data_IF_029402600209
#
_entry.id   IF_029402600209
#
_cell.length_a   1.000
_cell.length_b   1.000
_cell.length_c   1.000
_cell.angle_alpha   90.00
_cell.angle_beta   90.00
_cell.angle_gamma   90.00
#
_symmetry.space_group_name_H-M   'P 1'
#
loop_
_entity.id
_entity.type
_entity.pdbx_description
1 polymer ?
#
# COMPACT_ATOMS: atom_id res chain seq x y z
N UNK A 1 0.64 -6.38 -16.91
CA UNK A 1 1.07 -6.38 -15.64
C UNK A 1 -0.73 -5.73 -15.78
N UNK A 2 -0.98 -6.64 -14.19
CA UNK A 2 -2.62 -6.54 -14.04
C UNK A 2 -2.86 -6.02 -12.46
N UNK A 3 -3.07 -4.61 -12.78
CA UNK A 3 -2.87 -4.09 -11.64
C UNK A 3 -3.71 -4.47 -10.29
N UNK A 4 -4.21 -5.40 -10.95
CA UNK A 4 -5.74 -6.32 -9.67
C UNK A 4 -4.11 -6.81 -8.96
N UNK A 5 -3.24 -7.02 -8.69
CA UNK A 5 -2.11 -7.85 -8.14
C UNK A 5 -1.36 -6.98 -6.86
N UNK A 6 -1.65 -5.76 -6.64
CA UNK A 6 -0.57 -5.22 -5.69
C UNK A 6 -1.06 -4.11 -5.10
N UNK A 7 -1.87 -4.82 -4.45
CA UNK A 7 -2.30 -4.15 -2.88
C UNK A 7 -1.77 -5.23 -2.18
N UNK A 8 -0.59 -5.34 -1.55
CA UNK A 8 0.41 -6.05 -0.55
C UNK A 8 -0.54 -5.74 1.05
N UNK A 9 -0.76 -6.61 1.70
CA UNK A 9 -1.02 -6.61 2.63
C UNK A 9 0.12 -7.01 3.52
N UNK A 10 0.81 -6.15 4.29
CA UNK A 10 2.01 -6.76 4.61
C UNK A 10 1.79 -7.10 5.80
N UNK A 11 1.77 -8.44 6.07
CA UNK A 11 1.81 -9.45 7.35
C UNK A 11 3.52 -9.99 7.66
N UNK A 12 4.19 -9.02 8.53
CA UNK A 12 5.34 -9.67 8.71
C UNK A 12 5.46 -10.87 10.20
N UNK A 13 6.20 -12.26 9.69
CA UNK A 13 6.09 -13.30 10.87
C UNK A 13 6.79 -12.47 11.70
N UNK A 14 7.01 -12.42 12.66
CA UNK A 14 7.37 -11.35 14.28
C UNK A 14 8.44 -13.08 14.73
N UNK A 15 9.60 -12.58 14.02
CA UNK A 15 10.93 -13.61 14.45
C UNK A 15 11.68 -12.60 15.55
N UNK A 16 12.25 -13.38 16.64
CA UNK A 16 12.32 -13.00 17.67
C UNK A 16 14.28 -12.41 17.45
N UNK A 17 13.89 -11.41 16.52
CA UNK A 17 15.32 -10.43 15.93
C UNK A 17 15.04 -9.43 15.22
N UNK A 18 15.31 -8.03 15.50
CA UNK A 18 14.82 -6.99 14.66
C UNK A 18 16.38 -7.29 13.79
N UNK A 19 15.20 -7.54 12.51
CA UNK A 19 15.45 -8.01 11.20
C UNK A 19 15.12 -6.58 9.96
N UNK A 20 16.17 -5.51 10.04
CA UNK A 20 15.34 -4.82 8.70
C UNK A 20 14.84 -4.74 7.94
N UNK A 21 13.04 -4.22 7.84
CA UNK A 21 12.30 -4.78 6.82
C UNK A 21 12.84 -3.66 5.46
N UNK A 22 12.38 -4.48 4.59
CA UNK A 22 12.96 -4.07 3.08
C UNK A 22 12.58 -2.41 3.27
N UNK A 23 13.80 -1.32 3.16
CA UNK A 23 13.51 0.33 2.82
C UNK A 23 12.39 0.95 2.22
N UNK A 24 11.71 1.72 2.36
CA UNK A 24 10.36 2.03 1.78
C UNK A 24 10.75 2.29 0.23
N UNK A 25 12.16 3.07 -0.27
CA UNK A 25 12.58 3.45 -1.45
C UNK A 25 12.54 2.40 -2.44
N UNK A 26 13.02 1.14 -1.84
CA UNK A 26 12.98 0.20 -2.77
C UNK A 26 11.61 -0.60 -3.12
N UNK A 27 11.04 -0.31 -2.14
CA UNK A 27 8.93 -0.80 -2.72
C UNK A 27 8.42 -0.04 -3.43
N UNK A 28 8.77 1.27 -3.54
CA UNK A 28 8.16 1.92 -4.21
C UNK A 28 8.48 2.49 -5.47
N UNK A 29 8.30 2.47 -7.01
CA UNK A 29 8.85 2.95 -8.01
C UNK A 29 9.12 4.65 -7.93
N UNK A 30 10.14 4.96 -8.14
CA UNK A 30 10.34 6.63 -7.93
C UNK A 30 10.27 7.04 -9.32
N UNK A 31 9.90 6.28 -10.87
CA UNK A 31 9.54 6.45 -11.99
C UNK A 31 8.84 5.79 -12.84
N UNK A 32 8.33 6.09 -13.93
CA UNK A 32 7.28 5.29 -14.00
C UNK A 32 8.32 4.01 -15.59
N UNK A 33 7.89 3.41 -16.57
CA UNK A 33 8.50 2.24 -16.60
C UNK A 33 9.32 3.67 -18.17
N UNK A 34 8.42 4.54 -18.46
CA UNK A 34 8.71 5.55 -19.63
C UNK A 34 9.81 6.67 -18.91
N UNK A 35 10.04 7.16 -17.81
CA UNK A 35 10.96 7.66 -16.93
C UNK A 35 10.65 8.62 -15.87
N UNK A 36 9.20 8.86 -16.39
CA UNK A 36 8.24 10.46 -15.85
C UNK A 36 8.45 9.72 -14.55
N UNK A 37 8.70 11.15 -13.43
CA UNK A 37 8.60 10.64 -12.21
C UNK A 37 7.18 10.69 -11.58
N UNK A 38 6.96 9.54 -10.41
CA UNK A 38 5.88 9.85 -10.00
C UNK A 38 5.98 10.53 -8.97
N UNK A 39 4.61 10.49 -8.00
CA UNK A 39 4.48 11.54 -6.83
C UNK A 39 3.67 10.58 -5.92
N UNK A 40 3.90 11.03 -4.68
CA UNK A 40 3.41 9.56 -3.29
C UNK A 40 2.63 11.14 -2.58
N UNK A 41 1.65 9.88 -2.14
CA UNK A 41 0.79 10.36 -0.69
C UNK A 41 1.10 9.27 0.45
N UNK A 42 1.10 10.02 1.63
CA UNK A 42 0.62 8.52 2.84
C UNK A 42 -0.26 9.20 3.48
N UNK A 43 -1.40 8.11 4.14
CA UNK A 43 -2.54 8.42 4.64
C UNK A 43 -2.16 7.82 5.78
N UNK A 44 -2.26 8.24 6.79
CA UNK A 44 -3.06 7.53 8.59
C UNK A 44 -4.06 7.11 8.60
N UNK A 45 -4.88 5.86 9.13
CA UNK A 45 -6.29 5.53 9.45
C UNK A 45 -6.12 4.65 10.63
N UNK A 46 -5.63 5.27 11.79
CA UNK A 46 -5.63 5.31 13.25
C UNK A 46 -6.81 4.17 13.36
N UNK A 47 -6.47 2.95 13.74
CA UNK A 47 -6.96 1.89 14.82
C UNK A 47 -7.82 1.06 13.59
N UNK A 48 -7.17 1.13 12.20
CA UNK A 48 -7.99 0.19 11.59
C UNK A 48 -7.48 -1.28 11.92
N UNK A 49 -6.40 -1.67 12.15
CA UNK A 49 -5.75 -2.50 12.81
C UNK A 49 -6.35 -3.31 13.73
N UNK A 50 -7.20 -2.07 15.02
CA UNK A 50 -8.13 -2.76 15.94
C UNK A 50 -9.20 -3.09 15.87
N UNK A 51 -9.77 -3.64 14.54
CA UNK A 51 -11.22 -3.81 13.94
C UNK A 51 -11.53 -5.33 14.04
N UNK A 52 -12.23 -6.10 13.95
CA UNK A 52 -12.75 -7.42 13.80
C UNK A 52 -12.30 -7.88 12.15
N UNK A 53 -12.11 -8.98 12.17
CA UNK A 53 -11.54 -9.17 10.68
C UNK A 53 -12.09 -9.27 9.70
N UNK A 54 -13.36 -9.70 9.91
CA UNK A 54 -14.56 -8.93 8.98
C UNK A 54 -14.20 -7.75 8.23
N UNK A 55 -14.45 -6.35 9.89
CA UNK A 55 -14.56 -5.25 9.29
C UNK A 55 -13.40 -4.88 8.45
N UNK A 56 -12.33 -5.27 8.80
CA UNK A 56 -10.96 -4.83 8.15
C UNK A 56 -10.81 -5.68 6.54
N UNK A 57 -11.49 -6.76 6.40
CA UNK A 57 -11.88 -6.71 5.09
C UNK A 57 -12.60 -5.97 4.07
N UNK A 58 -13.57 -5.54 4.93
CA UNK A 58 -14.69 -5.09 4.31
C UNK A 58 -14.12 -3.59 4.12
N UNK A 59 -12.98 -2.97 5.06
CA UNK A 59 -12.80 -1.74 4.75
C UNK A 59 -11.26 -1.87 3.94
N UNK A 60 -10.59 -3.06 3.92
CA UNK A 60 -9.51 -2.70 2.49
C UNK A 60 -10.34 -3.28 1.32
N UNK A 61 -11.34 -3.83 1.09
CA UNK A 61 -11.96 -4.11 -0.12
C UNK A 61 -12.35 -2.65 -0.94
N UNK A 62 -13.18 -1.86 -0.16
CA UNK A 62 -13.53 -0.56 -0.21
C UNK A 62 -12.37 0.42 -0.43
N UNK A 63 -11.06 0.39 0.34
CA UNK A 63 -10.12 1.02 -0.19
C UNK A 63 -9.30 0.66 -1.69
N UNK A 64 -9.39 -0.98 -1.74
CA UNK A 64 -9.10 -1.36 -3.14
C UNK A 64 -9.96 -0.64 -4.29
N UNK A 65 -10.97 -0.97 -3.87
CA UNK A 65 -11.88 -0.38 -5.01
C UNK A 65 -12.13 0.94 -5.52
N UNK A 66 -11.65 2.20 -4.86
CA UNK A 66 -11.61 2.83 -4.88
C UNK A 66 -10.51 3.31 -5.92
N UNK A 67 -9.18 2.83 -5.28
CA UNK A 67 -7.59 2.36 -6.10
C UNK A 67 -7.73 2.10 -7.53
N UNK A 68 -8.36 1.15 -7.38
CA UNK A 68 -8.57 0.14 -8.95
C UNK A 68 -9.62 1.55 -10.08
N UNK A 69 -10.27 2.64 -9.31
CA UNK A 69 -11.05 3.18 -10.34
C UNK A 69 -9.56 4.35 -10.73
N UNK A 70 -8.50 4.57 -10.46
CA UNK A 70 -7.53 5.23 -10.54
C UNK A 70 -6.33 4.58 -11.18
N UNK A 71 -6.64 3.52 -11.55
CA UNK A 71 -5.61 2.84 -11.85
C UNK A 71 -4.97 2.92 -13.19
N UNK A 72 -5.17 4.29 -13.58
CA UNK A 72 -4.73 4.92 -14.71
C UNK A 72 -3.31 6.14 -14.52
N UNK A 73 -3.90 6.31 -13.04
CA UNK A 73 -3.07 7.32 -12.83
C UNK A 73 -2.14 6.37 -11.46
N UNK A 74 -2.30 5.43 -10.67
CA UNK A 74 -1.88 4.83 -9.69
C UNK A 74 -1.11 3.71 -10.40
N UNK A 75 0.16 3.67 -9.63
CA UNK A 75 1.45 3.17 -9.91
C UNK A 75 1.59 1.85 -9.08
N UNK A 76 1.34 2.19 -8.09
CA UNK A 76 1.99 1.80 -6.50
C UNK A 76 0.85 1.98 -5.35
N UNK A 77 0.96 1.06 -4.61
CA UNK A 77 -0.44 1.10 -3.31
C UNK A 77 0.23 0.04 -2.09
N UNK A 78 0.13 0.25 -1.12
CA UNK A 78 0.78 0.13 0.19
C UNK A 78 -0.02 -0.33 1.12
N UNK A 79 -0.73 -1.11 1.67
CA UNK A 79 -1.56 -1.11 3.22
C UNK A 79 -0.94 -1.59 3.96
N UNK A 80 -0.17 -1.10 5.34
CA UNK A 80 0.84 -1.72 6.39
C UNK A 80 -0.22 -1.53 7.18
N UNK A 81 -0.81 -2.62 7.56
CA UNK A 81 -1.66 -3.11 8.89
C UNK A 81 -1.05 -2.57 10.19
N UNK A 82 0.53 -2.77 10.28
CA UNK A 82 0.89 -2.43 11.72
C UNK A 82 1.20 -0.79 11.80
N UNK A 83 1.34 -0.27 11.20
CA UNK A 83 1.40 1.08 11.21
C UNK A 83 -0.18 2.00 11.32
N UNK A 84 -0.60 1.02 10.41
CA UNK A 84 -2.19 1.35 9.79
C UNK A 84 -1.78 3.00 8.69
N UNK A 85 -1.01 2.85 8.30
CA UNK A 85 -0.69 3.87 7.17
C UNK A 85 -1.08 3.18 5.77
N UNK A 86 -1.46 3.75 4.85
CA UNK A 86 -1.75 3.38 3.30
C UNK A 86 -0.53 4.36 2.86
N UNK A 87 0.06 4.20 1.81
CA UNK A 87 1.18 4.62 1.32
C UNK A 87 0.91 4.52 -0.60
N UNK A 88 0.52 5.60 -1.70
CA UNK A 88 -0.07 5.10 -2.61
C UNK A 88 1.16 6.20 -3.59
N UNK A 89 1.36 5.43 -4.74
CA UNK A 89 2.28 6.20 -5.48
C UNK A 89 1.61 6.82 -7.18
N UNK A 90 1.51 7.54 -7.80
CA UNK A 90 0.54 8.14 -8.69
C UNK A 90 1.32 9.16 -9.33
N UNK A 91 1.29 9.10 -10.85
CA UNK A 91 1.07 10.00 -12.12
C UNK A 91 0.67 11.15 -12.05
N UNK A 92 1.12 12.32 -11.97
CA UNK A 92 0.70 13.55 -11.77
C UNK A 92 -0.30 13.78 -12.92
#
# INVERSE_FOLDING_TARGET
MDFVQTIQNTQQKMTAGITPNESLWKRAPTKTPDGTPVCDFMLLIPGLNKRGKSQISDRVGRISAVLIQFEHIVVFADLNMKLNLLWVSYKP
#
